data_IF_400748400009
#
_entry.id   IF_400748400009
#
_cell.length_a   1.000
_cell.length_b   1.000
_cell.length_c   1.000
_cell.angle_alpha   90.00
_cell.angle_beta   90.00
_cell.angle_gamma   90.00
#
_symmetry.space_group_name_H-M   'P 1'
#
loop_
_entity.id
_entity.type
_entity.pdbx_description
1 polymer ?
#
# COMPACT_ATOMS: atom_id res chain seq x y z
N UNK A 1 44.12 -42.81 -49.09
CA UNK A 1 45.31 -42.84 -48.06
C UNK A 1 44.67 -42.22 -46.95
N UNK A 2 44.14 -42.53 -45.88
CA UNK A 2 44.96 -43.28 -44.58
C UNK A 2 45.02 -41.31 -43.77
N UNK A 3 44.36 -41.17 -42.71
CA UNK A 3 43.92 -42.06 -41.56
C UNK A 3 43.03 -41.64 -40.82
N UNK A 4 41.83 -41.75 -39.77
CA UNK A 4 42.76 -42.60 -38.07
C UNK A 4 43.62 -41.84 -37.33
N UNK A 5 43.01 -41.67 -36.64
CA UNK A 5 42.58 -42.01 -35.26
C UNK A 5 42.43 -40.59 -34.06
N UNK A 6 41.49 -40.77 -33.09
CA UNK A 6 41.25 -41.31 -32.31
C UNK A 6 40.77 -40.41 -31.18
N UNK A 7 39.66 -40.99 -30.34
CA UNK A 7 39.60 -40.48 -28.82
C UNK A 7 40.10 -40.23 -27.86
N UNK A 8 40.05 -39.22 -27.41
CA UNK A 8 40.33 -38.89 -25.89
C UNK A 8 39.31 -38.78 -24.81
N UNK A 9 38.83 -39.78 -23.96
CA UNK A 9 38.35 -39.90 -22.98
C UNK A 9 39.24 -39.37 -21.86
N UNK A 10 38.66 -38.21 -21.33
CA UNK A 10 38.47 -37.90 -19.74
C UNK A 10 38.21 -37.80 -18.74
N UNK A 11 38.38 -39.21 -17.82
CA UNK A 11 37.88 -39.63 -16.93
C UNK A 11 38.58 -38.64 -15.45
N UNK A 12 38.51 -38.08 -14.35
CA UNK A 12 39.06 -38.38 -13.04
C UNK A 12 38.06 -36.72 -12.63
N UNK A 13 38.26 -36.61 -11.42
CA UNK A 13 37.70 -37.00 -10.19
C UNK A 13 36.62 -36.34 -9.44
N UNK A 14 35.96 -37.22 -8.35
CA UNK A 14 35.22 -36.81 -7.51
C UNK A 14 35.66 -36.28 -6.39
N UNK A 15 35.66 -35.10 -5.78
CA UNK A 15 36.26 -34.26 -4.81
C UNK A 15 35.01 -34.00 -3.58
N UNK A 16 34.44 -35.14 -2.99
CA UNK A 16 33.97 -34.90 -1.95
C UNK A 16 34.09 -33.89 -1.30
N UNK A 17 33.82 -32.48 -0.81
CA UNK A 17 34.43 -31.91 0.50
C UNK A 17 33.32 -31.64 1.41
N UNK A 18 33.18 -32.50 2.72
CA UNK A 18 32.33 -32.70 3.70
C UNK A 18 32.74 -31.35 4.42
N UNK A 19 31.97 -30.76 4.84
CA UNK A 19 31.89 -29.66 5.39
C UNK A 19 30.70 -29.91 6.73
N UNK A 20 30.76 -30.75 7.59
CA UNK A 20 30.07 -31.06 9.17
C UNK A 20 30.53 -29.61 9.80
N UNK A 21 29.34 -29.16 10.85
CA UNK A 21 29.54 -28.80 11.94
C UNK A 21 29.87 -27.14 12.32
N UNK A 22 28.73 -26.26 12.52
CA UNK A 22 28.62 -25.99 13.53
C UNK A 22 27.43 -24.72 13.60
N UNK A 23 25.83 -25.88 14.26
CA UNK A 23 24.77 -25.48 14.29
C UNK A 23 25.03 -24.73 16.16
N UNK A 24 24.97 -23.15 15.97
CA UNK A 24 25.23 -22.36 16.87
C UNK A 24 23.61 -22.17 17.38
N UNK A 25 22.65 -22.59 17.95
CA UNK A 25 21.59 -22.69 19.24
C UNK A 25 21.78 -21.48 19.67
N UNK A 26 21.02 -20.32 19.86
CA UNK A 26 20.82 -19.48 21.18
C UNK A 26 19.51 -19.76 21.92
N UNK A 27 20.18 -20.17 23.10
CA UNK A 27 19.41 -20.73 24.42
C UNK A 27 18.30 -19.50 24.72
N UNK A 28 17.81 -20.26 25.53
CA UNK A 28 16.33 -19.92 26.05
C UNK A 28 16.19 -19.30 27.30
N UNK A 29 15.84 -18.31 27.58
CA UNK A 29 15.46 -18.21 29.02
C UNK A 29 16.47 -17.06 30.12
N UNK A 30 16.04 -15.77 30.49
CA UNK A 30 15.41 -15.10 31.60
C UNK A 30 14.92 -13.49 31.19
N UNK A 31 13.38 -13.55 31.99
CA UNK A 31 12.74 -12.41 31.71
C UNK A 31 13.53 -10.68 31.82
N UNK A 32 13.05 -10.11 30.94
CA UNK A 32 12.78 -8.95 31.26
C UNK A 32 11.67 -8.05 32.11
N UNK A 33 12.18 -7.61 33.53
CA UNK A 33 10.99 -7.45 34.44
C UNK A 33 10.78 -6.21 33.87
N UNK A 34 9.18 -6.00 34.12
CA UNK A 34 8.11 -4.85 34.05
C UNK A 34 8.35 -3.97 34.67
N UNK A 35 8.80 -2.88 35.12
CA UNK A 35 8.56 -1.94 36.27
C UNK A 35 9.10 -0.51 35.71
N UNK A 36 8.12 -0.19 34.69
CA UNK A 36 7.94 1.20 33.63
C UNK A 36 6.38 1.97 33.97
N UNK A 37 6.74 2.67 35.28
CA UNK A 37 5.12 3.34 35.32
C UNK A 37 3.98 3.70 34.30
N UNK A 38 2.75 3.08 33.90
CA UNK A 38 1.60 3.30 33.51
C UNK A 38 1.47 5.12 34.46
N UNK A 39 1.76 5.98 33.28
CA UNK A 39 1.46 7.64 33.73
C UNK A 39 -0.57 7.51 32.94
N UNK A 40 -1.30 6.82 34.05
CA UNK A 40 -2.10 7.06 34.20
C UNK A 40 -2.76 8.62 33.88
N UNK A 41 -3.62 8.76 32.77
CA UNK A 41 -4.09 9.92 32.38
C UNK A 41 -5.04 10.27 32.88
N UNK A 42 -5.27 10.73 34.30
CA UNK A 42 -6.40 11.17 34.69
C UNK A 42 -7.70 12.27 33.63
N UNK A 43 -8.73 11.57 33.83
CA UNK A 43 -10.01 12.63 33.16
C UNK A 43 -10.17 13.69 33.96
N UNK A 44 -10.10 14.81 32.82
CA UNK A 44 -10.04 16.10 33.22
C UNK A 44 -11.77 16.41 33.67
N UNK A 45 -12.51 16.20 34.72
CA UNK A 45 -12.97 16.70 35.24
C UNK A 45 -13.62 18.41 34.93
N UNK A 46 -14.08 18.42 33.79
CA UNK A 46 -15.13 19.79 33.76
C UNK A 46 -16.06 20.06 34.78
N UNK A 47 -15.72 21.00 35.97
CA UNK A 47 -16.65 21.04 37.14
C UNK A 47 -17.51 23.09 36.42
N UNK A 48 -19.17 22.31 36.33
CA UNK A 48 -20.18 23.13 36.03
C UNK A 48 -19.89 24.67 36.25
N UNK A 49 -19.15 26.27 35.97
CA UNK A 49 -19.51 27.50 36.33
C UNK A 49 -20.53 27.65 36.67
N UNK A 50 -21.22 27.96 37.38
CA UNK A 50 -22.58 28.45 37.71
C UNK A 50 -21.96 30.17 37.84
N UNK A 51 -22.16 30.62 36.75
CA UNK A 51 -22.42 31.96 36.60
C UNK A 51 -23.90 32.71 36.93
N UNK A 52 -23.76 33.94 38.11
CA UNK A 52 -24.70 34.48 38.74
C UNK A 52 -25.49 36.01 37.52
N UNK A 53 -26.78 35.60 37.96
CA UNK A 53 -27.59 36.51 37.43
C UNK A 53 -27.57 37.86 38.13
N UNK A 54 -26.76 38.76 37.59
CA UNK A 54 -27.00 40.45 37.88
C UNK A 54 -27.60 41.14 37.20
N UNK A 55 -28.90 41.61 37.47
CA UNK A 55 -29.93 42.52 36.18
C UNK A 55 -29.00 44.16 36.56
N UNK A 56 -29.12 45.11 35.89
CA UNK A 56 -29.08 46.28 35.75
C UNK A 56 -29.13 46.75 33.94
N UNK A 57 -30.37 47.06 33.53
CA UNK A 57 -30.97 48.51 33.27
C UNK A 57 -30.76 48.78 31.84
N UNK A 58 -31.79 49.23 31.01
CA UNK A 58 -31.75 49.77 29.67
C UNK A 58 -31.23 51.41 29.62
N UNK A 59 -30.51 51.37 28.39
CA UNK A 59 -30.88 52.90 27.89
C UNK A 59 -30.01 52.67 26.59
N UNK A 60 -30.68 52.73 25.42
CA UNK A 60 -30.24 53.86 24.36
C UNK A 60 -29.13 53.46 23.11
N UNK A 61 -30.22 53.70 21.69
CA UNK A 61 -29.86 53.27 20.39
C UNK A 61 -28.57 53.72 20.02
N UNK A 62 -28.20 53.41 19.19
CA UNK A 62 -26.94 53.49 18.29
C UNK A 62 -27.21 52.81 16.84
N UNK A 63 -27.60 53.00 15.98
CA UNK A 63 -27.97 52.23 14.97
C UNK A 63 -26.69 53.02 13.83
N UNK A 64 -26.27 51.61 13.11
CA UNK A 64 -26.00 50.92 11.65
C UNK A 64 -24.15 51.13 11.31
N UNK A 65 -23.91 49.97 11.75
CA UNK A 65 -22.61 49.51 10.71
C UNK A 65 -23.03 47.69 10.48
N UNK A 66 -24.02 47.76 9.18
CA UNK A 66 -24.04 46.38 9.42
C UNK A 66 -22.73 45.71 8.70
N UNK A 67 -21.78 44.93 9.38
CA UNK A 67 -20.65 44.15 8.73
C UNK A 67 -21.84 42.79 8.40
N UNK A 68 -22.20 42.57 7.67
CA UNK A 68 -22.60 41.92 6.52
C UNK A 68 -21.01 40.40 6.44
N UNK A 69 -20.90 40.08 7.76
CA UNK A 69 -19.64 38.78 7.47
C UNK A 69 -20.49 37.48 7.45
N UNK A 70 -20.99 36.88 6.54
CA UNK A 70 -21.61 35.92 6.34
C UNK A 70 -21.06 34.88 7.06
N UNK A 71 -21.32 34.82 8.18
CA UNK A 71 -21.16 33.16 9.10
C UNK A 71 -22.09 32.12 8.92
N UNK A 72 -21.56 30.64 8.32
CA UNK A 72 -22.50 30.26 7.96
C UNK A 72 -23.49 29.64 9.16
N UNK A 73 -24.65 29.85 9.24
CA UNK A 73 -25.56 29.55 10.03
C UNK A 73 -26.25 28.32 10.71
N UNK A 74 -26.35 27.75 9.28
CA UNK A 74 -26.85 26.37 8.87
C UNK A 74 -26.07 25.34 8.52
N UNK A 75 -26.29 23.63 8.66
CA UNK A 75 -25.91 22.40 7.88
C UNK A 75 -25.61 23.24 6.79
N UNK A 76 -26.84 23.54 5.62
CA UNK A 76 -27.10 24.27 4.31
C UNK A 76 -26.37 25.06 3.96
N UNK A 77 -25.81 26.34 4.81
CA UNK A 77 -25.21 27.55 4.16
C UNK A 77 -23.61 26.76 4.09
N UNK A 78 -23.06 25.31 4.98
CA UNK A 78 -22.01 24.87 4.89
C UNK A 78 -21.70 24.08 3.50
N UNK A 79 -22.80 23.04 3.71
CA UNK A 79 -22.87 22.40 1.83
C UNK A 79 -23.01 23.26 0.80
N UNK A 80 -23.77 24.70 0.81
CA UNK A 80 -24.11 25.10 0.06
C UNK A 80 -22.23 25.91 -0.52
N UNK A 81 -21.91 26.47 0.77
CA UNK A 81 -20.21 26.95 0.95
C UNK A 81 -18.78 26.24 0.36
N UNK A 82 -19.35 24.59 0.43
CA UNK A 82 -18.49 23.46 -0.08
C UNK A 82 -18.79 23.40 -1.13
N UNK A 83 -19.97 23.26 -1.73
CA UNK A 83 -20.11 23.24 -2.91
C UNK A 83 -19.85 23.81 -3.98
N UNK A 84 -19.12 25.54 -3.80
CA UNK A 84 -18.80 25.99 -4.53
C UNK A 84 -17.23 26.07 -4.43
N UNK A 85 -16.48 25.79 -3.46
CA UNK A 85 -15.15 25.33 -3.46
C UNK A 85 -14.89 24.15 -4.84
N UNK A 86 -13.86 25.06 -5.07
CA UNK A 86 -13.30 24.19 -6.75
C UNK A 86 -12.30 23.30 -6.24
N UNK A 87 -12.26 21.99 -6.27
CA UNK A 87 -11.76 20.77 -5.38
C UNK A 87 -10.57 20.88 -6.65
N UNK A 88 -9.40 21.08 -5.58
CA UNK A 88 -7.73 21.15 -6.39
C UNK A 88 -7.63 19.87 -7.63
N UNK A 89 -8.15 19.19 -7.11
CA UNK A 89 -8.32 17.79 -7.91
C UNK A 89 -9.54 16.56 -8.12
N UNK A 90 -8.73 15.63 -8.34
CA UNK A 90 -9.85 14.41 -8.80
C UNK A 90 -9.54 13.55 -7.78
N UNK A 91 -11.03 12.46 -7.50
CA UNK A 91 -10.54 11.75 -6.10
C UNK A 91 -10.11 10.44 -6.56
N UNK A 92 -10.11 10.00 -8.37
CA UNK A 92 -9.41 8.99 -8.48
C UNK A 92 -8.94 9.20 -10.27
N UNK A 93 -7.84 8.78 -10.44
CA UNK A 93 -7.42 8.69 -11.67
C UNK A 93 -6.64 7.31 -12.34
N UNK A 94 -6.90 7.27 -13.77
CA UNK A 94 -6.81 5.99 -14.43
C UNK A 94 -6.18 6.81 -16.08
N UNK A 95 -5.44 5.14 -16.48
CA UNK A 95 -5.28 5.49 -17.95
C UNK A 95 -3.95 4.37 -18.12
N UNK A 96 -3.24 4.66 -19.36
CA UNK A 96 -2.27 3.56 -20.10
C UNK A 96 -0.86 4.25 -19.21
N UNK A 97 -0.25 3.72 -18.58
CA UNK A 97 1.16 4.11 -17.81
C UNK A 97 2.01 3.97 -18.86
N UNK A 98 2.27 4.49 -19.99
CA UNK A 98 3.33 4.93 -21.10
C UNK A 98 4.63 5.20 -20.69
N UNK A 99 4.64 6.04 -19.34
CA UNK A 99 6.10 5.92 -19.08
C UNK A 99 7.13 4.71 -18.85
N UNK A 100 5.81 3.95 -18.17
CA UNK A 100 6.42 2.82 -17.59
C UNK A 100 7.08 1.52 -18.66
N UNK A 101 8.39 1.10 -18.25
CA UNK A 101 8.71 -0.17 -19.46
C UNK A 101 7.54 -1.25 -19.42
N UNK A 102 7.49 -1.67 -20.70
CA UNK A 102 6.85 -2.83 -21.36
C UNK A 102 7.35 -4.22 -20.28
N UNK A 103 8.67 -4.25 -19.89
CA UNK A 103 9.01 -5.49 -18.82
C UNK A 103 9.96 -4.59 -17.99
N UNK A 104 8.96 -4.56 -16.73
CA UNK A 104 9.82 -3.95 -15.31
C UNK A 104 10.93 -4.73 -14.96
N UNK A 105 11.31 -5.84 -15.21
CA UNK A 105 11.90 -6.47 -14.48
C UNK A 105 11.58 -7.46 -13.29
N UNK A 106 10.27 -7.80 -13.17
CA UNK A 106 9.71 -8.29 -12.12
C UNK A 106 10.42 -9.78 -12.03
N UNK A 107 10.68 -10.06 -10.76
CA UNK A 107 11.46 -11.11 -10.42
C UNK A 107 10.77 -11.26 -8.63
N UNK A 108 10.22 -12.71 -8.59
CA UNK A 108 9.74 -13.08 -7.72
C UNK A 108 10.24 -14.56 -6.82
N UNK A 109 10.82 -14.06 -5.57
CA UNK A 109 11.65 -15.30 -4.64
C UNK A 109 10.66 -16.59 -4.88
N UNK A 110 11.94 -17.92 -5.43
CA UNK A 110 11.17 -18.76 -5.55
C UNK A 110 10.09 -19.32 -6.96
N UNK A 111 10.53 -18.34 -7.67
CA UNK A 111 9.91 -18.27 -9.31
C UNK A 111 11.09 -17.74 -10.09
N UNK A 112 12.09 -16.42 -9.75
CA UNK A 112 12.58 -16.18 -10.18
C UNK A 112 11.98 -14.71 -11.49
N UNK A 113 12.84 -14.76 -12.49
CA UNK A 113 12.78 -13.65 -13.55
C UNK A 113 10.88 -14.03 -13.69
N UNK A 114 10.42 -13.40 -14.06
CA UNK A 114 8.64 -13.33 -14.47
C UNK A 114 8.51 -12.79 -15.99
N UNK A 115 8.34 -13.88 -16.61
CA UNK A 115 8.27 -12.96 -18.19
C UNK A 115 6.93 -12.76 -18.62
N UNK A 116 6.86 -11.59 -19.03
CA UNK A 116 5.35 -10.92 -19.51
C UNK A 116 5.10 -10.60 -21.14
N UNK A 117 4.01 -10.99 -21.30
CA UNK A 117 3.05 -10.89 -20.54
C UNK A 117 2.69 -12.10 -20.21
N UNK A 118 2.01 -12.19 -18.95
CA UNK A 118 1.67 -13.39 -17.72
C UNK A 118 0.82 -14.83 -18.79
N UNK A 119 1.38 -15.78 -18.77
CA UNK A 119 1.18 -17.26 -19.60
C UNK A 119 0.34 -17.65 -18.31
N UNK A 120 -0.28 -19.27 -18.90
CA UNK A 120 -0.60 -20.03 -17.68
C UNK A 120 0.37 -20.49 -17.41
N UNK A 121 1.81 -21.22 -17.53
CA UNK A 121 2.66 -21.32 -17.22
C UNK A 121 3.42 -20.54 -16.26
N UNK A 122 3.72 -19.11 -16.59
CA UNK A 122 4.03 -18.18 -15.64
C UNK A 122 3.43 -17.91 -14.19
N UNK A 123 1.73 -17.61 -14.19
CA UNK A 123 0.59 -17.97 -13.77
C UNK A 123 0.83 -18.78 -12.67
N UNK A 124 0.48 -20.20 -13.20
CA UNK A 124 0.86 -21.59 -12.48
C UNK A 124 2.05 -21.40 -11.21
N UNK A 125 3.12 -20.83 -11.71
CA UNK A 125 4.52 -20.89 -11.33
C UNK A 125 4.16 -19.57 -9.99
N UNK A 126 3.60 -18.60 -10.32
CA UNK A 126 3.04 -17.58 -9.22
C UNK A 126 2.26 -17.98 -7.86
N UNK A 127 1.28 -19.17 -8.47
CA UNK A 127 0.30 -19.41 -7.32
C UNK A 127 1.36 -19.99 -6.45
N UNK A 128 1.71 -21.07 -7.40
CA UNK A 128 2.86 -22.11 -6.34
C UNK A 128 3.41 -21.36 -5.24
N UNK A 129 3.81 -20.09 -5.50
CA UNK A 129 4.61 -19.39 -4.31
C UNK A 129 3.45 -18.07 -3.76
N UNK A 130 2.37 -18.06 -4.38
CA UNK A 130 1.43 -17.03 -3.64
C UNK A 130 0.64 -17.59 -2.31
N UNK A 131 0.24 -16.62 -1.92
CA UNK A 131 -0.99 -17.29 -0.59
C UNK A 131 -2.08 -16.24 -0.60
N UNK A 132 -3.25 -17.03 0.07
CA UNK A 132 -4.71 -17.19 -0.13
C UNK A 132 -4.25 -15.06 0.21
N UNK A 133 -4.44 -13.98 -0.16
CA UNK A 133 -4.91 -12.79 0.51
C UNK A 133 -5.96 -12.75 1.82
N UNK A 134 -5.32 -12.35 2.67
CA UNK A 134 -5.93 -11.91 4.33
C UNK A 134 -7.08 -11.20 4.07
N UNK A 135 -8.00 -11.49 5.01
CA UNK A 135 -9.17 -10.30 5.24
C UNK A 135 -9.35 -9.50 6.13
N UNK A 136 -9.40 -8.56 6.01
CA UNK A 136 -9.66 -7.57 7.28
C UNK A 136 -10.34 -6.87 7.43
N UNK A 137 -11.25 -7.85 8.70
CA UNK A 137 -12.48 -7.33 9.47
C UNK A 137 -11.84 -6.95 11.61
N UNK A 138 -11.18 -6.07 11.28
CA UNK A 138 -10.85 -5.51 12.02
C UNK A 138 -9.14 -6.03 12.77
N UNK A 139 -9.32 -6.65 13.85
CA UNK A 139 -8.22 -6.74 14.33
C UNK A 139 -7.97 -8.63 14.42
N UNK A 140 -9.01 -9.35 13.61
CA UNK A 140 -9.04 -10.95 13.60
C UNK A 140 -9.31 -11.61 12.27
N UNK A 141 -7.96 -12.25 11.69
CA UNK A 141 -7.67 -12.76 10.61
C UNK A 141 -8.46 -13.51 10.24
N UNK A 142 -10.03 -13.67 9.77
CA UNK A 142 -11.02 -14.96 9.50
C UNK A 142 -10.68 -15.14 8.27
N UNK A 143 -10.49 -16.35 7.61
CA UNK A 143 -10.22 -16.70 6.39
C UNK A 143 -12.06 -16.44 5.97
N UNK A 144 -12.70 -15.40 5.74
CA UNK A 144 -13.72 -15.63 4.79
C UNK A 144 -13.46 -15.33 3.02
N UNK A 145 -13.31 -16.69 2.53
CA UNK A 145 -13.37 -16.36 0.93
C UNK A 145 -14.70 -15.60 -0.05
N UNK A 146 -15.67 -15.35 1.03
CA UNK A 146 -16.81 -14.94 0.34
C UNK A 146 -16.32 -12.79 0.13
N UNK A 147 -15.48 -12.46 0.40
CA UNK A 147 -15.17 -11.48 0.40
C UNK A 147 -14.27 -10.74 -0.61
N UNK A 148 -13.15 -11.80 -1.18
CA UNK A 148 -12.33 -11.57 -2.35
C UNK A 148 -11.48 -13.22 -2.03
N UNK A 149 -11.30 -13.87 -3.45
CA UNK A 149 -10.87 -14.65 -4.03
C UNK A 149 -9.45 -14.47 -5.04
N UNK A 150 -8.20 -14.20 -3.85
CA UNK A 150 -7.43 -13.69 -4.75
C UNK A 150 -6.02 -14.11 -3.87
N UNK A 151 -4.47 -14.52 -4.76
CA UNK A 151 -3.59 -14.55 -4.77
C UNK A 151 -2.83 -13.75 -4.56
N UNK A 152 -1.76 -13.61 -3.35
CA UNK A 152 -1.14 -12.52 -3.04
C UNK A 152 0.63 -12.92 -2.91
N UNK A 153 1.83 -11.94 -3.23
CA UNK A 153 2.86 -12.33 -2.95
C UNK A 153 3.04 -10.79 -1.64
N UNK A 154 3.84 -10.82 -0.87
CA UNK A 154 4.28 -9.74 -0.58
C UNK A 154 5.71 -9.05 -0.78
N UNK A 155 5.50 -7.49 -0.79
CA UNK A 155 6.71 -6.94 -1.38
C UNK A 155 7.94 -7.35 -1.55
N UNK A 156 8.27 -8.08 -0.07
CA UNK A 156 9.62 -8.30 0.50
C UNK A 156 10.14 -9.78 -0.36
N UNK A 157 8.92 -10.48 -1.14
CA UNK A 157 9.65 -11.77 -2.15
C UNK A 157 9.40 -10.81 -3.59
N UNK A 158 8.82 -9.71 -3.83
CA UNK A 158 9.26 -9.40 -5.43
C UNK A 158 10.40 -8.03 -5.41
N UNK A 159 11.09 -8.21 -6.65
CA UNK A 159 12.28 -6.79 -6.91
C UNK A 159 11.40 -6.35 -8.44
N UNK A 160 11.76 -5.45 -8.77
CA UNK A 160 11.53 -4.35 -10.19
C UNK A 160 12.85 -4.44 -10.59
N UNK A 161 13.52 -4.97 -11.49
CA UNK A 161 15.39 -5.19 -11.63
C UNK A 161 15.53 -4.24 -13.08
N UNK A 162 13.89 -3.24 -13.55
CA UNK A 162 14.60 -2.89 -14.70
C UNK A 162 14.97 -1.41 -14.51
N UNK A 163 16.02 -1.24 -14.56
CA UNK A 163 16.95 0.53 -14.82
C UNK A 163 16.14 1.28 -14.65
N UNK A 164 15.16 1.54 -15.96
CA UNK A 164 14.34 2.80 -15.56
C UNK A 164 13.28 2.71 -14.76
N UNK A 165 12.74 1.70 -14.06
CA UNK A 165 11.90 1.60 -12.95
C UNK A 165 11.16 2.69 -12.33
N UNK A 166 12.20 3.00 -11.66
CA UNK A 166 12.22 4.02 -10.36
C UNK A 166 11.60 5.63 -10.98
N UNK A 167 12.58 5.72 -12.18
CA UNK A 167 12.21 6.57 -12.66
C UNK A 167 10.93 7.50 -13.69
N UNK A 168 10.52 6.04 -13.92
CA UNK A 168 9.22 5.87 -14.87
C UNK A 168 7.98 5.95 -14.14
N UNK A 169 8.28 5.29 -12.86
CA UNK A 169 7.15 5.13 -11.57
C UNK A 169 7.21 6.50 -10.98
N UNK A 170 8.26 7.44 -10.75
CA UNK A 170 8.34 8.61 -9.75
C UNK A 170 7.13 9.85 -10.87
N UNK A 171 7.83 9.58 -12.41
CA UNK A 171 7.11 10.39 -13.16
C UNK A 171 5.52 9.94 -13.19
N UNK A 172 4.91 8.82 -13.25
CA UNK A 172 3.60 8.40 -13.24
C UNK A 172 2.91 9.06 -12.04
N UNK A 173 3.63 8.58 -10.96
CA UNK A 173 3.37 9.16 -9.26
C UNK A 173 3.00 10.64 -9.66
N UNK A 174 3.83 11.74 -9.96
CA UNK A 174 3.58 13.03 -10.33
C UNK A 174 2.58 13.17 -10.77
N UNK A 175 2.38 12.64 -12.02
CA UNK A 175 1.33 13.14 -12.76
C UNK A 175 -0.12 12.49 -12.01
N UNK A 176 -0.17 11.52 -11.13
CA UNK A 176 -0.88 11.01 -10.34
C UNK A 176 -1.67 11.42 -9.09
N UNK A 177 -0.73 12.38 -8.45
CA UNK A 177 -0.37 13.18 -7.73
C UNK A 177 -1.07 14.45 -7.97
N UNK A 178 -0.54 14.91 -8.90
CA UNK A 178 -1.19 16.19 -9.85
C UNK A 178 -2.86 16.39 -9.97
N UNK A 179 -3.08 15.04 -10.84
CA UNK A 179 -4.43 14.62 -10.78
C UNK A 179 -5.06 14.65 -9.73
N UNK A 180 -4.99 14.52 -8.28
CA UNK A 180 -5.21 14.13 -7.08
C UNK A 180 -5.60 15.58 -5.98
N UNK A 181 -5.03 16.39 -6.81
CA UNK A 181 -4.44 18.24 -6.30
C UNK A 181 -3.56 18.17 -5.09
N UNK A 182 -2.51 17.18 -4.84
CA UNK A 182 -2.14 16.88 -4.34
C UNK A 182 0.03 17.27 -4.96
N UNK A 183 0.11 18.15 -4.22
CA UNK A 183 1.84 18.21 -4.09
C UNK A 183 2.84 17.18 -4.68
N UNK A 184 3.53 17.01 -5.56
CA UNK A 184 4.32 15.78 -6.63
C UNK A 184 5.12 15.58 -5.53
N UNK A 185 6.13 16.57 -4.47
CA UNK A 185 6.93 16.30 -3.72
C UNK A 185 6.54 15.70 -2.70
N UNK A 186 5.56 15.73 -2.12
CA UNK A 186 4.89 15.40 -0.91
C UNK A 186 4.40 13.63 -1.04
N UNK A 187 4.49 12.92 -2.08
CA UNK A 187 3.97 11.85 -2.72
C UNK A 187 4.93 10.87 -2.60
N UNK A 188 5.37 9.61 -1.96
CA UNK A 188 6.37 8.53 -2.37
C UNK A 188 5.10 7.24 -2.75
N UNK A 189 6.00 6.39 -3.72
CA UNK A 189 4.96 5.32 -3.93
C UNK A 189 5.99 4.38 -3.11
N UNK A 190 5.30 3.18 -2.37
CA UNK A 190 5.46 2.16 -1.77
C UNK A 190 5.27 0.68 -2.21
N UNK A 191 6.04 -0.23 -2.69
CA UNK A 191 5.52 -1.28 -2.83
C UNK A 191 4.97 -2.15 -1.81
N UNK A 192 3.78 -2.70 -2.37
CA UNK A 192 2.64 -3.85 -0.88
C UNK A 192 3.09 -4.80 -1.36
N UNK A 193 2.05 -4.79 -2.37
CA UNK A 193 1.92 -6.64 -2.62
C UNK A 193 1.63 -6.89 -4.39
N UNK A 194 2.31 -7.71 -4.99
CA UNK A 194 1.86 -8.36 -6.48
C UNK A 194 0.13 -9.22 -6.17
N UNK A 195 -0.70 -8.96 -6.94
CA UNK A 195 -1.90 -9.74 -6.97
C UNK A 195 -2.33 -10.38 -7.68
N UNK A 196 -2.50 -11.79 -7.95
CA UNK A 196 -3.11 -12.65 -8.78
C UNK A 196 -4.60 -12.77 -8.83
N UNK A 197 -5.11 -12.94 -9.66
CA UNK A 197 -6.85 -13.03 -10.04
C UNK A 197 -6.70 -14.15 -10.30
N UNK A 198 -7.25 -15.24 -10.12
CA UNK A 198 -7.98 -16.18 -11.62
C UNK A 198 -9.23 -16.15 -11.79
N UNK A 199 -9.42 -16.56 -12.49
CA UNK A 199 -11.02 -17.04 -13.39
C UNK A 199 -12.05 -17.07 -12.06
N UNK A 200 -13.08 -15.89 -12.29
CA UNK A 200 -13.86 -15.82 -11.20
C UNK A 200 -13.75 -15.11 -9.86
N UNK A 201 -12.37 -15.06 -9.73
CA UNK A 201 -11.49 -14.10 -8.39
C UNK A 201 -12.54 -12.81 -8.57
N UNK A 202 -12.55 -12.42 -7.53
CA UNK A 202 -13.25 -11.17 -7.26
C UNK A 202 -13.03 -10.10 -5.90
N UNK A 203 -13.39 -8.75 -6.24
CA UNK A 203 -13.06 -8.00 -5.12
C UNK A 203 -14.19 -7.20 -4.62
N UNK A 204 -14.80 -7.34 -3.96
CA UNK A 204 -15.78 -6.63 -3.47
C UNK A 204 -16.15 -5.03 -3.07
N UNK A 205 -17.04 -4.43 -3.73
CA UNK A 205 -16.65 -2.77 -3.13
C UNK A 205 -16.42 -2.87 -2.04
N UNK A 206 -15.26 -1.82 -1.79
CA UNK A 206 -14.81 -1.60 -0.49
C UNK A 206 -14.02 -0.52 -0.22
N UNK A 207 -14.22 0.32 0.51
CA UNK A 207 -12.65 1.15 0.82
C UNK A 207 -11.10 0.79 1.17
N UNK A 208 -10.43 1.12 0.27
CA UNK A 208 -9.26 1.12 0.98
C UNK A 208 -9.04 1.20 2.00
N UNK A 209 -8.03 0.35 3.09
CA UNK A 209 -7.69 1.06 4.25
C UNK A 209 -6.29 1.75 4.42
N UNK A 210 -5.76 2.87 5.05
CA UNK A 210 -4.66 2.53 5.21
C UNK A 210 -3.98 1.54 5.92
N UNK A 211 -2.87 1.53 5.20
CA UNK A 211 -2.08 0.16 5.73
C UNK A 211 -0.44 0.95 5.87
N UNK A 212 -0.20 1.82 6.68
CA UNK A 212 0.69 2.64 6.33
C UNK A 212 0.47 4.11 7.04
N UNK A 213 0.85 4.90 8.01
CA UNK A 213 0.87 6.03 8.26
C UNK A 213 0.90 7.31 7.37
N UNK A 214 0.00 8.17 7.04
CA UNK A 214 0.08 8.58 6.05
C UNK A 214 -0.38 8.43 4.64
N UNK A 215 -0.73 6.90 4.60
CA UNK A 215 -1.25 6.45 3.41
C UNK A 215 -2.38 7.10 2.82
N UNK A 216 -2.49 8.46 1.85
CA UNK A 216 -4.29 8.74 1.15
C UNK A 216 -4.45 7.46 -0.05
N UNK A 217 -3.70 6.63 -0.57
CA UNK A 217 -4.29 6.58 -1.96
C UNK A 217 -3.75 5.49 -1.86
N UNK A 218 -4.51 4.44 -3.35
CA UNK A 218 -3.62 3.54 -3.52
C UNK A 218 -3.49 3.31 -5.38
N UNK A 219 -2.09 2.65 -5.62
CA UNK A 219 -1.90 3.17 -7.05
C UNK A 219 -1.82 1.81 -7.63
N UNK A 220 -2.32 1.14 -8.38
CA UNK A 220 -2.56 0.04 -8.97
C UNK A 220 -1.92 -0.25 -10.62
N UNK A 221 -1.12 -1.32 -10.59
CA UNK A 221 -0.40 -1.70 -11.67
C UNK A 221 -0.64 -2.76 -12.76
N UNK A 222 -1.59 -2.93 -13.46
CA UNK A 222 -1.60 -4.01 -13.93
C UNK A 222 -0.27 -4.49 -15.04
N UNK A 223 -0.17 -5.52 -14.83
CA UNK A 223 1.01 -6.10 -16.07
C UNK A 223 0.80 -6.58 -17.14
N UNK A 224 1.59 -6.36 -18.09
CA UNK A 224 0.47 -7.38 -19.61
C UNK A 224 0.27 -9.08 -19.10
N UNK A 225 -0.95 -9.19 -19.93
CA UNK A 225 -1.25 -10.10 -19.47
C UNK A 225 -2.12 -10.93 -20.40
N UNK A 226 -1.93 -12.30 -21.18
CA UNK A 226 -3.12 -13.15 -22.34
C UNK A 226 -4.55 -13.22 -21.85
N UNK A 227 -4.49 -12.80 -20.23
CA UNK A 227 -5.48 -13.41 -19.80
C UNK A 227 -6.50 -11.81 -19.78
N UNK A 228 -7.70 -11.65 -20.13
CA UNK A 228 -8.53 -10.50 -19.97
C UNK A 228 -10.26 -10.19 -19.48
#
# INVERSE_FOLDING_TARGET
MKGTEGAGKIKEESKKENVEDSFEKPKHGEPLDTTGKEDAVKPIKVESIETKEERMEEDEESEDDDDDGDTPSTLDDVYEALGEVTTPGSTCTAGVATSLPALPGLNVKGVGTVLLPVTDVTASALKAVAKQAPHGQGMETVLDTSARDTLQIDADQITLDHPCWNTSLRKLVDTAATSLGVAPSLVQPHLYKLLLYETGGFFKKHRDTEKEDGMFATLVIQLPSVFH
#
